data_IF_932196303310
#
_entry.id   IF_932196303310
#
_cell.length_a   1.000
_cell.length_b   1.000
_cell.length_c   1.000
_cell.angle_alpha   90.00
_cell.angle_beta   90.00
_cell.angle_gamma   90.00
#
_symmetry.space_group_name_H-M   'P 1'
#
loop_
_entity.id
_entity.type
_entity.pdbx_description
1 polymer ?
#
# COMPACT_ATOMS: atom_id res chain seq x y z
N UNK A 1 0.07 0.54 -18.72
CA UNK A 1 1.48 -0.76 -17.76
C UNK A 1 1.49 0.25 -16.44
N UNK A 2 1.52 1.81 -16.58
CA UNK A 2 2.00 2.28 -14.90
C UNK A 2 0.81 2.10 -13.90
N UNK A 3 -0.79 2.27 -13.76
CA UNK A 3 -1.54 1.76 -12.62
C UNK A 3 -1.49 0.32 -12.48
N UNK A 4 -1.09 -0.32 -13.63
CA UNK A 4 -0.94 -2.06 -13.00
C UNK A 4 0.00 -2.41 -12.46
N UNK A 5 1.02 -1.55 -12.34
CA UNK A 5 2.52 -1.65 -11.68
C UNK A 5 2.33 -0.75 -10.60
N UNK A 6 1.46 0.47 -10.30
CA UNK A 6 1.45 1.04 -9.27
C UNK A 6 0.77 0.01 -8.25
N UNK A 7 -0.03 -0.33 -8.62
CA UNK A 7 -1.15 -1.45 -7.89
C UNK A 7 -0.09 -2.64 -7.48
N UNK A 8 0.23 -3.19 -8.40
CA UNK A 8 1.20 -4.63 -8.08
C UNK A 8 2.71 -4.16 -6.77
N UNK A 9 2.81 -2.57 -6.72
CA UNK A 9 4.04 -2.46 -6.07
C UNK A 9 3.16 -1.91 -4.57
N UNK A 10 1.77 -1.33 -4.56
CA UNK A 10 1.39 -1.17 -3.52
C UNK A 10 0.54 -2.63 -2.53
N UNK A 11 0.25 -3.32 -3.07
CA UNK A 11 0.01 -5.29 -2.96
C UNK A 11 1.28 -5.91 -2.72
N UNK A 12 2.60 -5.54 -3.22
CA UNK A 12 3.69 -5.87 -2.55
C UNK A 12 4.12 -5.43 -1.26
N UNK A 13 4.05 -3.49 -0.64
CA UNK A 13 4.22 -3.05 0.49
C UNK A 13 2.80 -3.66 1.29
N UNK A 14 2.21 -3.58 0.99
CA UNK A 14 0.83 -4.33 2.10
C UNK A 14 1.45 -5.84 1.96
N UNK A 15 1.41 -6.83 1.68
CA UNK A 15 2.45 -7.68 1.62
C UNK A 15 3.19 -8.02 2.98
N UNK A 16 4.23 -7.63 2.43
CA UNK A 16 5.42 -7.11 3.56
C UNK A 16 4.96 -6.45 4.68
N UNK A 17 4.67 -5.71 4.79
CA UNK A 17 3.81 -5.31 6.13
C UNK A 17 2.93 -6.26 6.96
N UNK A 18 2.07 -6.68 6.28
CA UNK A 18 1.23 -8.21 7.07
C UNK A 18 2.48 -8.88 7.88
N UNK A 19 3.63 -9.40 6.51
CA UNK A 19 4.32 -10.44 7.37
C UNK A 19 5.09 -9.87 8.77
N UNK A 20 5.87 -8.62 8.19
CA UNK A 20 6.34 -7.82 9.73
C UNK A 20 5.28 -7.79 10.97
N UNK A 21 3.82 -7.34 10.40
CA UNK A 21 3.20 -7.43 11.62
C UNK A 21 2.92 -9.33 12.41
N UNK A 22 2.84 -9.85 11.41
CA UNK A 22 2.68 -11.64 11.76
C UNK A 22 3.91 -11.81 12.76
N UNK A 23 5.03 -11.35 12.79
CA UNK A 23 5.99 -11.42 13.30
C UNK A 23 6.27 -10.63 14.66
N UNK A 24 5.84 -9.75 14.60
CA UNK A 24 5.65 -8.76 15.92
C UNK A 24 4.38 -9.54 16.52
N UNK A 25 3.67 -9.89 16.38
CA UNK A 25 2.61 -10.89 16.97
C UNK A 25 3.05 -12.05 17.62
N UNK A 26 4.19 -12.72 17.06
CA UNK A 26 4.29 -13.91 17.61
C UNK A 26 5.32 -13.26 18.97
N UNK A 27 6.53 -12.61 18.44
CA UNK A 27 7.48 -11.80 19.19
C UNK A 27 6.74 -11.61 20.64
N UNK A 28 5.65 -10.62 20.61
CA UNK A 28 4.75 -10.02 21.97
C UNK A 28 4.26 -11.45 22.64
N UNK A 29 3.71 -12.57 22.16
CA UNK A 29 3.84 -13.81 22.08
C UNK A 29 4.71 -14.24 22.96
N UNK A 30 5.13 -14.70 22.87
CA UNK A 30 6.85 -14.87 23.22
C UNK A 30 7.14 -14.40 24.64
N UNK A 31 7.53 -12.59 24.56
CA UNK A 31 7.85 -12.07 25.32
C UNK A 31 6.89 -12.09 26.86
N UNK A 32 5.42 -12.25 26.59
CA UNK A 32 4.34 -12.79 27.44
C UNK A 32 4.44 -13.92 27.93
N UNK A 33 5.11 -15.09 27.40
CA UNK A 33 4.85 -16.51 27.93
C UNK A 33 6.01 -16.03 28.74
N UNK A 34 7.92 -15.41 28.45
CA UNK A 34 8.64 -14.98 29.45
C UNK A 34 8.08 -14.66 30.60
N UNK A 35 7.40 -13.69 30.41
CA UNK A 35 7.13 -12.97 31.75
C UNK A 35 5.83 -13.73 32.57
N UNK A 36 4.46 -14.31 31.93
CA UNK A 36 3.93 -15.02 32.99
C UNK A 36 4.46 -16.39 33.31
N UNK A 37 5.84 -16.88 32.69
CA UNK A 37 6.11 -18.29 33.68
C UNK A 37 6.66 -17.81 35.44
N UNK A 38 6.90 -16.68 35.01
CA UNK A 38 7.98 -15.81 36.81
C UNK A 38 8.84 -16.70 37.12
N UNK A 39 9.55 -17.59 36.20
CA UNK A 39 10.97 -17.68 36.17
C UNK A 39 12.24 -16.68 35.97
N UNK A 40 13.32 -16.59 36.42
CA UNK A 40 13.97 -15.53 36.53
C UNK A 40 15.54 -16.17 36.52
N UNK A 41 15.34 -17.74 35.96
CA UNK A 41 16.76 -18.19 36.04
C UNK A 41 17.44 -17.03 34.62
N UNK A 42 18.69 -17.02 35.11
CA UNK A 42 19.52 -16.69 33.84
C UNK A 42 19.81 -16.25 32.59
N UNK A 43 18.96 -17.87 32.38
CA UNK A 43 18.98 -18.16 30.65
C UNK A 43 17.35 -17.69 30.20
N UNK A 44 16.53 -17.66 31.11
CA UNK A 44 15.15 -16.77 30.91
C UNK A 44 15.38 -15.53 30.72
N UNK A 45 15.67 -14.81 31.56
CA UNK A 45 15.82 -13.16 31.55
C UNK A 45 16.98 -12.81 30.11
N UNK A 46 17.81 -13.56 30.10
CA UNK A 46 18.64 -13.61 28.94
C UNK A 46 17.48 -13.69 27.26
N UNK A 47 16.47 -14.72 27.52
CA UNK A 47 15.69 -15.06 26.26
C UNK A 47 14.80 -13.95 26.20
N UNK A 48 14.25 -13.22 27.04
CA UNK A 48 13.64 -12.44 27.40
C UNK A 48 13.97 -11.19 26.42
N UNK A 49 15.47 -11.01 27.37
CA UNK A 49 16.10 -9.44 26.38
C UNK A 49 16.07 -9.51 24.81
N UNK A 50 16.42 -10.96 24.80
CA UNK A 50 16.50 -10.86 23.19
C UNK A 50 15.17 -10.83 22.67
N UNK A 51 14.04 -11.66 22.78
CA UNK A 51 12.75 -11.42 22.48
C UNK A 51 12.32 -9.59 22.03
N UNK A 52 12.51 -9.21 23.31
CA UNK A 52 12.36 -7.87 23.54
C UNK A 52 13.27 -6.81 22.66
N UNK A 53 14.27 -7.27 22.32
CA UNK A 53 15.25 -6.34 21.23
C UNK A 53 14.95 -6.75 20.03
N UNK A 54 14.15 -8.18 19.19
CA UNK A 54 13.96 -8.45 18.29
C UNK A 54 12.40 -8.11 18.22
N UNK A 55 11.62 -7.50 18.96
CA UNK A 55 10.29 -6.89 18.76
C UNK A 55 10.68 -5.63 18.48
N UNK A 56 11.66 -5.07 19.40
CA UNK A 56 11.93 -3.23 18.97
C UNK A 56 12.23 -3.34 17.71
N UNK A 57 13.15 -4.45 16.87
CA UNK A 57 13.74 -4.20 15.57
C UNK A 57 12.64 -4.44 14.60
N UNK A 58 11.59 -5.31 14.95
CA UNK A 58 10.39 -5.56 14.27
C UNK A 58 9.23 -4.47 14.14
N UNK A 59 9.43 -3.67 15.03
CA UNK A 59 8.32 -2.81 15.38
C UNK A 59 9.15 -1.44 14.40
N UNK A 60 10.66 -1.32 14.72
CA UNK A 60 11.22 -0.29 13.76
C UNK A 60 10.84 -0.50 12.04
N UNK A 61 11.06 -1.94 11.74
CA UNK A 61 11.25 -2.17 10.17
C UNK A 61 9.20 -2.51 10.23
N UNK A 62 8.59 -2.52 10.72
CA UNK A 62 7.07 -2.44 10.54
C UNK A 62 6.80 -0.62 10.20
N UNK A 63 7.13 0.14 11.11
CA UNK A 63 7.23 1.68 10.60
C UNK A 63 7.62 2.06 9.37
N UNK A 64 9.13 1.43 8.94
CA UNK A 64 9.47 1.17 7.87
C UNK A 64 8.43 1.12 6.38
N UNK A 65 8.04 0.02 6.71
CA UNK A 65 7.10 -0.47 5.62
C UNK A 65 5.86 0.18 5.71
N UNK A 66 5.12 0.34 6.94
CA UNK A 66 3.95 1.48 6.99
C UNK A 66 4.29 2.42 6.01
N UNK A 67 5.66 3.37 6.11
CA UNK A 67 6.02 4.09 5.43
C UNK A 67 5.84 3.74 3.77
N UNK A 68 6.20 2.98 3.54
CA UNK A 68 6.32 2.61 1.97
C UNK A 68 4.91 2.20 1.56
N UNK A 69 4.25 1.49 1.80
CA UNK A 69 2.49 1.44 2.13
C UNK A 69 2.12 2.61 1.30
N UNK A 70 2.16 3.59 2.41
CA UNK A 70 1.40 4.92 2.37
C UNK A 70 1.71 5.49 0.96
N UNK A 71 3.41 5.31 1.13
CA UNK A 71 3.77 6.00 -0.30
C UNK A 71 3.20 5.19 -1.78
N UNK A 72 3.08 4.10 -1.94
CA UNK A 72 2.60 3.02 -3.07
C UNK A 72 1.23 3.62 -2.83
N UNK A 73 0.68 3.79 -1.77
CA UNK A 73 -1.19 4.44 -2.27
C UNK A 73 -0.77 5.31 -3.04
N UNK A 74 -0.31 6.35 -2.42
CA UNK A 74 -0.06 7.67 -3.10
C UNK A 74 0.07 7.89 -4.30
N UNK A 75 1.12 7.10 -4.81
CA UNK A 75 0.90 6.81 -6.23
C UNK A 75 0.47 6.39 -6.74
N UNK A 76 -0.45 5.03 -6.42
CA UNK A 76 -1.52 4.40 -7.06
C UNK A 76 -2.62 5.54 -7.59
N UNK A 77 -2.97 6.42 -6.36
CA UNK A 77 -4.18 7.03 -6.68
C UNK A 77 -3.20 8.11 -7.71
N UNK A 78 -2.82 8.84 -7.52
CA UNK A 78 -2.21 9.68 -8.74
C UNK A 78 -2.31 9.46 -10.04
N UNK A 79 -1.38 8.23 -10.00
CA UNK A 79 -1.60 6.53 -11.21
C UNK A 79 -2.85 6.88 -11.60
N UNK A 80 -4.10 6.52 -10.72
CA UNK A 80 -5.78 6.39 -10.89
C UNK A 80 -6.27 7.80 -11.57
N UNK A 81 -5.95 8.51 -10.65
CA UNK A 81 -6.32 10.14 -11.11
C UNK A 81 -5.91 10.64 -12.69
N UNK A 82 -4.82 10.50 -13.11
CA UNK A 82 -4.11 10.98 -14.32
C UNK A 82 -4.84 9.83 -15.74
N UNK A 83 -4.97 8.52 -15.10
CA UNK A 83 -5.99 7.74 -16.26
C UNK A 83 -7.44 8.18 -16.10
N UNK A 84 -8.04 8.39 -14.94
CA UNK A 84 -9.32 9.37 -14.43
C UNK A 84 -9.68 10.45 -16.18
N UNK A 85 -8.40 11.43 -15.66
CA UNK A 85 -8.34 12.35 -16.59
C UNK A 85 -8.02 12.15 -17.97
N UNK A 86 -7.31 11.39 -18.65
CA UNK A 86 -7.42 10.70 -20.08
C UNK A 86 -8.42 10.52 -20.41
N UNK A 87 -9.26 9.61 -19.97
CA UNK A 87 -10.70 9.11 -20.19
C UNK A 87 -11.85 9.54 -20.30
N UNK A 88 -11.40 10.88 -19.65
CA UNK A 88 -12.53 12.13 -19.79
C UNK A 88 -12.55 12.92 -21.08
N UNK A 89 -11.00 12.85 -21.41
CA UNK A 89 -10.94 13.74 -22.36
C UNK A 89 -10.88 13.31 -23.83
N UNK A 90 -10.63 11.44 -23.64
CA UNK A 90 -10.92 10.36 -24.80
C UNK A 90 -12.28 10.58 -25.01
N UNK A 91 -13.60 11.06 -24.19
CA UNK A 91 -14.73 10.61 -24.02
C UNK A 91 -15.30 12.44 -24.73
N UNK A 92 -14.89 13.29 -24.27
CA UNK A 92 -15.24 14.08 -24.85
C UNK A 92 -14.63 14.71 -26.47
N UNK A 93 -13.03 13.85 -27.07
CA UNK A 93 -12.79 14.29 -28.61
C UNK A 93 -13.52 13.02 -28.86
N UNK A 94 -14.26 12.18 -28.78
CA UNK A 94 -15.47 10.89 -29.19
C UNK A 94 -16.14 11.99 -29.51
N UNK A 95 -16.85 12.41 -28.58
CA UNK A 95 -18.03 13.28 -28.24
C UNK A 95 -17.94 14.46 -29.66
N UNK A 96 -17.07 15.22 -29.78
CA UNK A 96 -16.65 15.95 -30.80
C UNK A 96 -16.63 15.02 -32.14
N UNK A 97 -16.10 14.33 -32.59
CA UNK A 97 -15.94 13.77 -33.45
C UNK A 97 -16.98 13.01 -33.96
N UNK A 98 -17.79 12.49 -33.28
CA UNK A 98 -19.08 11.68 -33.53
C UNK A 98 -20.32 12.70 -33.09
N UNK A 99 -19.94 14.02 -33.22
CA UNK A 99 -20.94 15.25 -33.93
C UNK A 99 -21.04 15.31 -35.66
N UNK A 100 -22.02 14.68 -36.24
CA UNK A 100 -21.55 15.20 -37.47
C UNK A 100 -21.78 16.97 -37.50
N UNK A 101 -21.24 17.77 -37.58
CA UNK A 101 -21.01 18.71 -38.26
C UNK A 101 -22.53 18.76 -39.36
N UNK A 102 -23.32 19.73 -38.79
CA UNK A 102 -24.83 19.58 -39.42
C UNK A 102 -24.42 20.97 -40.21
N UNK A 103 -24.59 20.47 -41.41
CA UNK A 103 -24.26 21.67 -42.48
C UNK A 103 -25.10 20.49 -43.51
N UNK A 104 -25.86 21.31 -44.57
CA UNK A 104 -25.39 22.52 -45.89
C UNK A 104 -26.25 23.10 -45.65
N UNK A 105 -26.14 24.96 -46.02
CA UNK A 105 -26.83 26.06 -45.76
C UNK A 105 -27.84 25.73 -47.20
N UNK A 106 -29.18 25.64 -46.80
CA UNK A 106 -30.44 26.25 -47.75
C UNK A 106 -30.09 27.54 -48.48
N UNK A 107 -29.70 27.71 -49.29
CA UNK A 107 -29.67 28.25 -50.46
C UNK A 107 -31.35 28.99 -50.61
N UNK A 108 -31.60 29.67 -50.36
CA UNK A 108 -32.94 30.51 -50.97
C UNK A 108 -32.93 30.74 -52.01
N UNK A 109 -34.08 30.40 -53.12
CA UNK A 109 -34.54 30.52 -54.42
C UNK A 109 -35.58 31.59 -54.71
#
# INVERSE_FOLDING_TARGET
>A
MSVSRASQHLDDARSKLAEVQVVIRSEAAEIKHYEDSGDHAAQVEDALNRAKADLEASTILAQQRQSTETDAEQQMRTEQDKLDMLESRLDELVGKIGSPSAQPARVPR
#
